data_IF_260812754162
#
_entry.id   IF_260812754162
#
_cell.length_a   1.000
_cell.length_b   1.000
_cell.length_c   1.000
_cell.angle_alpha   90.00
_cell.angle_beta   90.00
_cell.angle_gamma   90.00
#
_symmetry.space_group_name_H-M   'P 1'
#
loop_
_entity.id
_entity.type
_entity.pdbx_description
1 polymer ?
#
# COMPACT_ATOMS: atom_id res chain seq x y z
N UNK A 1 16.75 6.73 26.34
CA UNK A 1 16.23 6.07 25.37
C UNK A 1 15.34 5.35 24.87
N UNK A 2 14.13 6.07 24.14
CA UNK A 2 12.93 5.46 24.07
C UNK A 2 12.58 4.85 23.06
N UNK A 3 12.71 3.27 23.22
CA UNK A 3 12.51 2.22 22.50
C UNK A 3 11.43 2.47 21.65
N UNK A 4 11.04 2.96 20.49
CA UNK A 4 10.10 3.11 19.48
C UNK A 4 9.57 1.78 18.81
N UNK A 5 8.11 1.69 18.88
CA UNK A 5 7.45 0.44 19.16
C UNK A 5 7.61 0.14 17.86
N UNK A 6 7.46 -1.03 17.15
CA UNK A 6 6.96 -1.86 16.56
C UNK A 6 5.89 -2.23 16.14
N UNK A 7 5.29 -1.47 15.20
CA UNK A 7 4.03 -1.81 14.77
C UNK A 7 3.75 -2.83 13.52
N UNK A 8 2.95 -4.03 13.98
CA UNK A 8 2.48 -5.35 13.52
C UNK A 8 0.53 -4.77 13.43
N UNK A 9 0.31 -5.25 11.78
CA UNK A 9 -1.23 -5.82 11.35
C UNK A 9 -0.92 -6.79 10.17
N UNK A 10 -2.37 -7.19 10.46
CA UNK A 10 -2.54 -8.56 9.06
C UNK A 10 -4.07 -7.52 8.20
N UNK A 11 -4.24 -7.86 7.61
CA UNK A 11 -5.17 -7.47 6.24
C UNK A 11 -5.85 -8.82 5.72
N UNK A 12 -7.19 -8.71 5.53
CA UNK A 12 -7.76 -9.91 5.03
C UNK A 12 -8.37 -9.42 3.77
N UNK A 13 -8.83 -9.34 2.20
CA UNK A 13 -9.61 -9.11 1.87
C UNK A 13 -10.17 -10.15 0.59
N UNK A 14 -11.44 -10.42 0.46
CA UNK A 14 -12.18 -11.66 0.13
C UNK A 14 -12.91 -10.80 -1.12
N UNK A 15 -13.25 -11.18 -2.39
CA UNK A 15 -14.25 -10.03 -3.54
C UNK A 15 -14.07 -11.20 -4.82
N UNK A 16 -15.51 -11.14 -5.43
CA UNK A 16 -15.49 -12.45 -6.44
C UNK A 16 -17.22 -12.51 -6.53
N UNK A 17 -17.21 -13.46 -7.07
CA UNK A 17 -18.67 -13.19 -8.19
C UNK A 17 -18.93 -15.05 -8.50
N UNK A 18 -19.64 -15.78 -8.59
CA UNK A 18 -19.83 -17.02 -8.13
C UNK A 18 -19.35 -17.96 -9.61
N UNK A 19 -18.25 -17.37 -10.40
CA UNK A 19 -16.81 -18.05 -11.52
C UNK A 19 -15.71 -17.40 -10.99
N UNK A 20 -15.60 -16.58 -10.01
CA UNK A 20 -14.55 -15.92 -10.37
C UNK A 20 -14.02 -15.02 -8.57
N UNK A 21 -13.50 -15.48 -7.83
CA UNK A 21 -12.91 -15.48 -6.29
C UNK A 21 -11.22 -14.72 -6.13
N UNK A 22 -11.36 -14.01 -5.62
CA UNK A 22 -10.26 -13.34 -4.98
C UNK A 22 -9.84 -13.04 -3.68
N UNK A 23 -9.04 -13.81 -2.81
CA UNK A 23 -8.55 -13.86 -1.55
C UNK A 23 -7.32 -12.81 -1.92
N UNK A 24 -7.34 -11.92 -0.82
CA UNK A 24 -5.95 -11.20 -0.17
C UNK A 24 -5.85 -11.55 1.18
N UNK A 25 -4.43 -11.89 1.52
CA UNK A 25 -3.90 -11.90 2.94
C UNK A 25 -2.80 -11.08 3.19
N UNK A 26 -2.63 -10.50 3.89
CA UNK A 26 -1.33 -10.09 4.16
C UNK A 26 -1.01 -9.21 5.65
N UNK A 27 0.46 -9.33 5.94
CA UNK A 27 0.84 -9.16 7.04
C UNK A 27 2.20 -8.12 7.27
N UNK A 28 2.05 -7.38 7.74
CA UNK A 28 2.66 -6.04 7.78
C UNK A 28 3.02 -5.81 9.11
N UNK A 29 4.26 -5.02 9.10
CA UNK A 29 5.23 -4.45 10.06
C UNK A 29 5.88 -3.07 9.78
N UNK A 30 6.03 -2.45 10.57
CA UNK A 30 6.33 -0.86 10.28
C UNK A 30 6.92 -0.60 11.34
N UNK A 31 8.38 0.74 11.45
CA UNK A 31 8.80 0.98 12.75
C UNK A 31 9.13 2.39 12.65
N UNK A 32 8.87 2.97 13.32
CA UNK A 32 9.46 4.24 13.19
C UNK A 32 10.60 4.47 13.49
N UNK A 33 11.80 4.89 12.75
CA UNK A 33 13.49 5.41 12.76
C UNK A 33 13.73 6.80 13.08
N UNK A 34 13.80 6.96 14.29
CA UNK A 34 13.50 8.26 15.00
C UNK A 34 12.06 9.06 14.95
N UNK A 35 12.63 10.29 14.65
CA UNK A 35 11.34 11.05 15.27
C UNK A 35 10.53 11.63 13.62
N UNK A 36 11.16 11.64 12.53
CA UNK A 36 11.28 12.13 11.27
C UNK A 36 10.90 11.12 10.53
N UNK A 37 11.31 8.98 10.40
CA UNK A 37 11.61 8.50 9.78
C UNK A 37 10.71 7.28 9.86
N UNK A 38 9.84 7.02 8.99
CA UNK A 38 9.13 5.34 9.28
C UNK A 38 9.33 4.37 8.15
N UNK A 39 9.29 3.25 8.46
CA UNK A 39 9.66 2.39 7.60
C UNK A 39 8.76 1.52 7.44
N UNK A 40 7.78 0.91 6.60
CA UNK A 40 7.19 -0.57 6.28
C UNK A 40 7.31 -1.31 5.53
N UNK A 41 7.10 -2.58 6.11
CA UNK A 41 7.25 -3.83 4.94
C UNK A 41 5.86 -4.47 5.05
N UNK A 42 5.38 -5.01 3.77
CA UNK A 42 4.19 -5.89 4.17
C UNK A 42 4.36 -7.18 3.25
N UNK A 43 4.19 -8.32 3.36
CA UNK A 43 3.92 -9.32 2.83
C UNK A 43 2.82 -9.55 2.12
N UNK A 44 2.02 -10.34 1.16
CA UNK A 44 0.82 -10.34 1.02
C UNK A 44 0.75 -11.71 0.37
N UNK A 45 -0.52 -12.89 0.44
CA UNK A 45 -0.46 -14.18 -0.21
C UNK A 45 -1.97 -13.37 -0.87
N UNK A 46 -1.71 -13.45 -2.51
CA UNK A 46 -2.86 -13.38 -3.08
C UNK A 46 -3.55 -14.48 -3.42
N UNK A 47 -4.84 -15.36 -3.60
CA UNK A 47 -4.96 -16.56 -3.97
C UNK A 47 -6.34 -16.02 -5.05
N UNK A 48 -5.91 -16.61 -6.53
CA UNK A 48 -7.26 -16.15 -7.31
C UNK A 48 -8.33 -18.03 -7.65
N UNK A 49 -9.31 -17.93 -7.56
CA UNK A 49 -9.99 -19.35 -7.76
C UNK A 49 -11.16 -19.09 -9.24
N UNK A 50 -11.19 -19.36 -9.91
CA UNK A 50 -11.67 -19.38 -11.61
C UNK A 50 -12.21 -20.83 -11.96
N UNK A 51 -13.64 -20.65 -11.37
CA UNK A 51 -14.32 -21.58 -12.13
C UNK A 51 -13.86 -22.24 -13.18
N UNK A 52 -13.85 -23.25 -13.80
CA UNK A 52 -13.47 -24.60 -15.22
C UNK A 52 -12.05 -24.31 -15.14
N UNK A 53 -11.26 -22.88 -15.05
CA UNK A 53 -9.86 -22.46 -15.30
C UNK A 53 -8.41 -22.81 -13.79
N UNK A 54 -9.31 -23.58 -12.62
CA UNK A 54 -8.64 -23.85 -11.49
C UNK A 54 -7.91 -22.40 -11.01
N UNK A 55 -7.33 -22.55 -9.88
CA UNK A 55 -6.75 -22.25 -8.70
C UNK A 55 -5.47 -21.62 -9.12
N UNK A 56 -4.93 -20.10 -8.66
CA UNK A 56 -3.84 -19.88 -8.84
C UNK A 56 -3.12 -18.91 -7.40
N UNK A 57 -2.10 -18.68 -7.38
CA UNK A 57 -1.80 -18.35 -6.14
C UNK A 57 -0.05 -17.14 -6.15
N UNK A 58 -0.27 -16.28 -5.57
CA UNK A 58 0.92 -15.30 -5.73
C UNK A 58 1.62 -15.06 -4.39
N UNK A 59 2.30 -14.51 -4.11
CA UNK A 59 3.48 -14.26 -3.21
C UNK A 59 3.92 -12.81 -3.94
N UNK A 60 3.30 -11.56 -2.88
CA UNK A 60 4.08 -10.20 -3.14
C UNK A 60 4.53 -9.64 -1.69
N UNK A 61 5.86 -8.35 -2.47
CA UNK A 61 6.11 -7.68 -1.17
C UNK A 61 6.62 -6.08 -1.38
N UNK A 62 5.26 -5.83 -0.61
CA UNK A 62 5.76 -4.16 -0.16
C UNK A 62 6.45 -3.49 0.24
N UNK A 63 7.31 -2.24 0.39
CA UNK A 63 7.85 -1.97 1.20
C UNK A 63 7.54 -0.16 0.98
N UNK A 64 7.38 0.63 2.21
CA UNK A 64 6.64 1.79 2.24
C UNK A 64 8.07 2.66 3.27
N UNK A 65 8.15 3.67 2.86
CA UNK A 65 9.00 5.01 3.71
C UNK A 65 8.54 6.37 3.72
N UNK A 66 8.06 6.89 5.10
CA UNK A 66 7.52 7.90 5.27
C UNK A 66 8.40 8.63 5.98
N UNK A 67 8.33 10.08 5.71
CA UNK A 67 9.52 11.41 5.90
C UNK A 67 8.49 12.19 6.53
N UNK A 68 8.46 12.82 7.70
CA UNK A 68 8.01 13.98 8.25
C UNK A 68 8.97 15.41 8.35
N UNK A 69 9.04 15.79 7.09
CA UNK A 69 9.97 17.09 7.20
C UNK A 69 9.20 17.99 7.85
N UNK A 70 8.33 18.00 8.48
CA UNK A 70 7.93 19.03 9.45
C UNK A 70 7.10 18.53 9.95
N UNK A 71 6.03 19.31 11.13
CA UNK A 71 5.00 18.52 11.91
C UNK A 71 3.65 18.52 11.06
N UNK A 72 3.83 19.59 9.98
CA UNK A 72 2.44 19.58 9.00
C UNK A 72 2.88 18.70 7.72
N UNK A 73 3.62 18.90 7.00
CA UNK A 73 4.58 18.11 6.04
C UNK A 73 5.37 16.76 5.85
N UNK A 74 5.22 15.65 5.01
CA UNK A 74 5.30 14.49 5.51
C UNK A 74 5.49 14.30 3.75
N UNK A 75 5.83 13.10 3.32
CA UNK A 75 6.54 12.58 2.05
C UNK A 75 6.77 11.09 2.38
N UNK A 76 5.99 10.71 1.06
CA UNK A 76 6.31 9.12 1.30
C UNK A 76 6.41 8.44 -0.14
N UNK A 77 6.99 7.29 0.02
CA UNK A 77 7.48 6.57 -1.12
C UNK A 77 7.03 5.24 -1.03
N UNK A 78 6.52 4.28 -1.44
CA UNK A 78 6.12 3.31 -1.55
C UNK A 78 6.12 1.94 -2.80
N UNK A 79 7.36 0.76 -2.32
CA UNK A 79 7.28 0.28 -3.35
C UNK A 79 6.24 -1.40 -3.64
N UNK A 80 5.42 -1.43 -4.47
CA UNK A 80 4.08 -2.72 -3.86
C UNK A 80 5.35 -3.58 -5.63
N UNK A 81 4.94 -4.68 -4.97
CA UNK A 81 5.50 -5.67 -5.59
C UNK A 81 6.89 -5.60 -6.26
N UNK A 82 8.00 -5.17 -6.33
CA UNK A 82 9.27 -4.55 -7.24
C UNK A 82 9.23 -5.91 -8.01
N UNK A 83 9.11 -7.07 -7.63
CA UNK A 83 9.50 -8.36 -8.65
C UNK A 83 8.97 -8.31 -9.86
N UNK A 84 7.57 -8.03 -9.56
CA UNK A 84 6.55 -8.10 -10.89
C UNK A 84 6.07 -9.65 -10.40
N UNK A 85 5.14 -9.90 -9.79
CA UNK A 85 4.54 -11.39 -10.03
C UNK A 85 3.85 -11.72 -10.81
N UNK A 86 4.56 -12.86 -11.83
CA UNK A 86 3.86 -13.54 -13.00
C UNK A 86 3.54 -15.04 -12.55
N UNK A 87 2.43 -15.08 -11.67
CA UNK A 87 1.98 -16.94 -11.35
C UNK A 87 0.88 -17.40 -12.11
N UNK A 88 0.42 -17.12 -13.56
CA UNK A 88 -0.70 -17.46 -14.18
C UNK A 88 -0.90 -16.54 -14.99
N UNK A 89 -1.50 -16.80 -16.40
CA UNK A 89 -2.55 -15.75 -17.35
C UNK A 89 -3.59 -14.95 -16.50
N UNK A 90 -4.14 -16.05 -15.34
CA UNK A 90 -4.95 -15.43 -14.63
C UNK A 90 -4.73 -14.22 -13.53
N UNK A 91 -3.42 -14.16 -13.02
CA UNK A 91 -2.65 -14.17 -11.33
C UNK A 91 -1.89 -12.87 -11.99
N UNK A 92 -1.35 -11.63 -12.70
CA UNK A 92 -0.33 -11.03 -12.28
C UNK A 92 -0.69 -10.16 -11.23
N UNK A 93 0.38 -10.05 -10.47
CA UNK A 93 1.03 -8.93 -9.68
C UNK A 93 1.84 -7.96 -10.25
N UNK A 94 1.40 -6.32 -10.95
CA UNK A 94 2.52 -5.56 -11.23
C UNK A 94 3.26 -5.45 -10.25
N UNK A 95 4.55 -4.25 -10.73
CA UNK A 95 5.57 -3.58 -9.74
C UNK A 95 4.73 -2.01 -9.77
N UNK A 96 4.42 -1.91 -8.94
CA UNK A 96 3.80 0.05 -8.61
C UNK A 96 4.94 0.53 -7.87
N UNK A 97 5.47 2.00 -8.00
CA UNK A 97 6.50 2.59 -7.77
C UNK A 97 5.02 4.07 -7.45
N UNK A 98 4.65 4.29 -5.91
CA UNK A 98 4.47 5.53 -5.72
C UNK A 98 5.36 6.40 -5.11
N UNK A 99 5.19 7.76 -5.20
CA UNK A 99 5.52 8.60 -4.26
C UNK A 99 4.55 9.55 -3.60
N UNK A 100 4.72 9.87 -2.46
CA UNK A 100 3.53 11.34 -1.98
C UNK A 100 4.05 12.46 -1.73
N UNK A 101 3.08 13.42 -1.68
CA UNK A 101 3.83 14.44 -0.24
C UNK A 101 2.07 14.80 0.16
N UNK A 102 2.27 14.90 1.49
CA UNK A 102 1.12 15.55 2.45
C UNK A 102 1.38 16.24 3.35
N UNK A 103 0.39 17.46 3.57
CA UNK A 103 0.25 18.70 3.79
C UNK A 103 -0.87 18.35 5.15
N UNK A 104 -0.68 18.57 6.47
CA UNK A 104 -1.82 18.82 7.23
C UNK A 104 -1.58 19.80 8.16
N UNK A 105 -2.49 20.74 7.68
CA UNK A 105 -2.52 22.05 8.18
C UNK A 105 -2.86 22.12 9.62
N UNK A 106 -4.02 21.24 9.92
CA UNK A 106 -4.96 20.63 11.30
C UNK A 106 -5.46 19.95 11.28
N UNK A 107 -5.98 19.37 12.78
CA UNK A 107 -6.69 18.18 12.31
C UNK A 107 -8.25 18.32 11.54
N UNK A 108 -8.55 19.26 10.91
CA UNK A 108 -9.94 19.46 10.30
C UNK A 108 -9.35 19.36 8.70
N UNK A 109 -8.49 19.71 8.38
CA UNK A 109 -7.70 19.53 6.67
C UNK A 109 -6.77 18.69 6.73
N UNK A 110 -6.87 17.64 5.88
CA UNK A 110 -5.76 17.21 5.38
C UNK A 110 -5.76 17.37 4.05
N UNK A 111 -4.26 17.55 2.96
CA UNK A 111 -4.45 17.56 1.54
C UNK A 111 -3.08 16.89 1.32
N UNK A 112 -3.38 16.12 0.33
CA UNK A 112 -2.38 14.72 -0.26
C UNK A 112 -2.39 15.07 -1.93
N UNK A 113 -0.85 14.81 -2.21
CA UNK A 113 -0.48 14.24 -3.87
C UNK A 113 -0.10 13.34 -3.73
N UNK A 114 -0.47 12.22 -4.74
CA UNK A 114 0.49 11.19 -4.79
C UNK A 114 0.57 11.10 -6.55
N UNK A 115 1.69 10.21 -7.26
CA UNK A 115 2.32 10.46 -8.21
C UNK A 115 2.46 8.95 -8.42
N UNK A 116 1.62 7.94 -9.04
CA UNK A 116 1.34 6.58 -9.14
C UNK A 116 2.24 6.10 -10.08
N UNK A 117 3.54 5.06 -10.47
CA UNK A 117 3.80 4.65 -11.48
C UNK A 117 4.02 2.65 -11.25
N UNK A 118 2.98 2.61 -12.50
CA UNK A 118 2.45 1.16 -12.89
C UNK A 118 3.11 0.30 -13.72
N UNK A 119 4.34 -0.48 -13.77
CA UNK A 119 4.68 -1.27 -15.11
C UNK A 119 3.61 -1.51 -16.20
N UNK A 120 4.07 -0.74 -17.36
CA UNK A 120 3.06 -0.61 -18.53
C UNK A 120 1.38 -0.02 -18.40
N UNK A 121 2.17 0.82 -17.35
CA UNK A 121 0.67 1.66 -17.72
C UNK A 121 1.23 3.31 -17.50
N UNK A 122 0.59 4.33 -18.06
CA UNK A 122 0.43 5.79 -17.73
C UNK A 122 0.81 6.15 -16.66
N UNK A 123 1.47 7.21 -16.06
CA UNK A 123 1.55 7.65 -14.83
C UNK A 123 0.54 8.88 -14.38
N UNK A 124 0.23 7.80 -13.35
CA UNK A 124 -1.35 8.32 -12.45
C UNK A 124 -1.17 9.66 -11.35
N UNK A 125 -1.40 10.63 -11.47
CA UNK A 125 -1.48 11.84 -10.47
C UNK A 125 -2.71 11.46 -9.59
N UNK A 126 -2.78 11.42 -8.48
CA UNK A 126 -3.86 11.29 -7.48
C UNK A 126 -3.91 12.52 -6.58
N UNK A 127 -4.94 13.14 -6.36
CA UNK A 127 -5.38 14.45 -5.87
C UNK A 127 -6.02 14.12 -4.42
N UNK A 128 -5.44 14.26 -3.55
CA UNK A 128 -6.37 13.74 -2.03
C UNK A 128 -6.88 14.72 -1.31
N UNK A 129 -8.20 15.62 -0.64
CA UNK A 129 -8.68 16.34 0.31
C UNK A 129 -9.54 15.54 0.92
N UNK A 130 -9.47 16.05 2.43
CA UNK A 130 -10.18 15.03 3.46
C UNK A 130 -10.32 16.66 4.53
N UNK A 131 -11.39 16.66 4.28
CA UNK A 131 -11.74 17.58 5.82
C UNK A 131 -12.68 16.61 7.11
N UNK A 132 -12.50 16.88 8.24
CA UNK A 132 -12.93 16.26 9.16
C UNK A 132 -13.77 17.30 9.80
N UNK A 133 -15.06 17.07 9.95
CA UNK A 133 -15.97 17.40 10.41
C UNK A 133 -16.49 17.65 12.10
N UNK A 134 -16.00 18.27 13.02
CA UNK A 134 -16.33 17.92 14.23
C UNK A 134 -17.96 18.37 14.69
N UNK A 135 -18.24 17.43 15.34
CA UNK A 135 -19.89 17.14 15.60
C UNK A 135 -19.51 16.86 17.24
#
# INVERSE_FOLDING_TARGET
>A
MKLRSLRTGVQGTSTGYAGYRRSRIGLAGARQLGEKVSLGIRINYHQLQVSGYGNAAAISADAGLLLRLSEKLFFSIQLFNPTATDASDALYVPAVYSAGIGYEQSEQVYMAMEFIKEQGRFLNGVLSFQYKMHS
#
